data_IF_056693389180
#
_entry.id   IF_056693389180
#
_cell.length_a   1.000
_cell.length_b   1.000
_cell.length_c   1.000
_cell.angle_alpha   90.00
_cell.angle_beta   90.00
_cell.angle_gamma   90.00
#
_symmetry.space_group_name_H-M   'P 1'
#
loop_
_entity.id
_entity.type
_entity.pdbx_description
1 polymer ?
#
# COMPACT_ATOMS: atom_id res chain seq x y z
N UNK A 1 1.18 10.81 -27.21
CA UNK A 1 1.83 9.98 -28.16
C UNK A 1 2.39 9.00 -27.39
N UNK A 2 2.64 7.61 -27.71
CA UNK A 2 2.65 6.62 -27.12
C UNK A 2 3.63 5.67 -28.09
N UNK A 3 4.56 5.27 -27.48
CA UNK A 3 5.79 4.59 -28.62
C UNK A 3 5.58 3.26 -27.81
N UNK A 4 5.14 2.52 -29.32
CA UNK A 4 5.42 1.02 -28.62
C UNK A 4 6.68 0.57 -28.40
N UNK A 5 6.86 -0.13 -27.74
CA UNK A 5 7.97 -1.15 -27.97
C UNK A 5 7.65 -2.69 -28.48
N UNK A 6 8.07 -3.30 -29.39
CA UNK A 6 7.99 -4.72 -29.58
C UNK A 6 8.92 -5.82 -29.24
N UNK A 7 8.49 -6.66 -28.37
CA UNK A 7 9.34 -7.78 -27.82
C UNK A 7 8.78 -9.14 -28.08
N UNK A 8 9.11 -9.74 -28.58
CA UNK A 8 8.95 -10.96 -29.26
C UNK A 8 9.08 -12.70 -28.29
N UNK A 9 8.12 -13.01 -27.71
CA UNK A 9 7.21 -13.99 -27.55
C UNK A 9 5.76 -14.06 -27.21
N UNK A 10 5.28 -15.37 -27.90
CA UNK A 10 3.84 -15.05 -27.72
C UNK A 10 3.09 -15.78 -26.54
N UNK A 11 3.06 -14.79 -26.00
CA UNK A 11 1.49 -14.54 -25.03
C UNK A 11 0.97 -12.96 -24.99
N UNK A 12 0.03 -13.03 -25.24
CA UNK A 12 -0.63 -11.40 -25.55
C UNK A 12 -1.10 -10.82 -24.29
N UNK A 13 0.01 -10.28 -23.92
CA UNK A 13 0.37 -9.62 -23.23
C UNK A 13 -0.26 -8.29 -22.95
N UNK A 14 -1.44 -8.11 -22.26
CA UNK A 14 -1.92 -6.56 -22.32
C UNK A 14 -1.42 -5.55 -21.14
N UNK A 15 -0.63 -4.95 -21.42
CA UNK A 15 0.24 -3.60 -20.58
C UNK A 15 -0.47 -2.54 -20.53
N UNK A 16 -0.72 -1.99 -19.40
CA UNK A 16 -1.23 -0.55 -19.01
C UNK A 16 0.07 -0.34 -18.11
N UNK A 17 0.25 1.61 -18.57
CA UNK A 17 1.43 2.40 -17.27
C UNK A 17 0.55 3.05 -17.39
N UNK A 18 0.59 3.22 -15.79
CA UNK A 18 0.24 4.97 -15.14
C UNK A 18 1.61 5.20 -14.21
N UNK A 19 1.01 6.95 -14.65
CA UNK A 19 2.19 7.54 -13.58
C UNK A 19 1.58 7.91 -12.53
N UNK A 20 2.33 8.25 -11.31
CA UNK A 20 1.64 8.68 -9.86
C UNK A 20 2.62 9.46 -9.60
N UNK A 21 2.24 9.36 -7.81
CA UNK A 21 3.07 10.08 -7.06
C UNK A 21 3.36 9.02 -5.62
N UNK A 22 4.22 8.99 -5.11
CA UNK A 22 4.37 7.83 -4.02
C UNK A 22 4.94 8.79 -2.96
N UNK A 23 4.45 8.93 -1.49
CA UNK A 23 4.77 9.54 -0.06
C UNK A 23 5.61 8.07 0.22
N UNK A 24 6.79 8.19 1.02
CA UNK A 24 7.74 7.87 1.76
C UNK A 24 7.22 7.92 2.90
N UNK A 25 7.03 6.75 3.75
CA UNK A 25 6.95 6.83 5.51
C UNK A 25 7.55 5.94 6.16
N UNK A 26 7.37 5.88 7.64
CA UNK A 26 7.94 4.97 8.42
C UNK A 26 6.33 4.40 9.06
N UNK A 27 6.17 3.31 9.23
CA UNK A 27 5.34 2.49 10.23
C UNK A 27 6.19 1.86 11.11
N UNK A 28 5.41 1.68 12.17
CA UNK A 28 5.76 0.65 13.05
C UNK A 28 5.03 -0.87 12.64
N UNK A 29 5.76 -1.60 12.35
CA UNK A 29 5.15 -3.19 12.23
C UNK A 29 4.25 -3.53 13.79
N UNK A 30 3.18 -4.55 13.12
CA UNK A 30 2.36 -4.65 14.13
C UNK A 30 1.03 -3.49 14.12
N UNK A 31 1.64 -2.18 13.94
CA UNK A 31 0.26 -1.51 13.86
C UNK A 31 -0.64 -1.43 12.54
N UNK A 32 0.05 -1.51 11.86
CA UNK A 32 -0.47 -2.03 10.38
C UNK A 32 -1.85 -2.96 10.76
N UNK A 33 -2.03 -3.73 11.65
CA UNK A 33 -3.02 -4.70 12.10
C UNK A 33 -4.31 -3.59 12.97
N UNK A 34 -3.76 -2.64 13.55
CA UNK A 34 -4.52 -1.61 14.81
C UNK A 34 -5.33 -1.02 13.37
N UNK A 35 -6.87 -1.66 12.67
CA UNK A 35 -7.59 -0.60 11.98
C UNK A 35 -9.01 -1.14 12.75
N UNK A 36 -9.70 -0.32 12.68
CA UNK A 36 -11.43 0.48 12.94
C UNK A 36 -11.88 -0.33 11.59
N UNK A 37 -12.63 -1.13 11.80
CA UNK A 37 -13.66 -1.90 10.73
C UNK A 37 -15.07 -1.31 10.88
N UNK A 38 -15.85 -1.09 9.70
CA UNK A 38 -17.47 -0.73 9.73
C UNK A 38 -17.99 -1.32 10.91
N UNK A 39 -17.79 -2.66 10.88
CA UNK A 39 -18.87 -3.35 11.76
C UNK A 39 -18.43 -2.89 13.09
N UNK A 40 -17.45 -2.44 13.75
CA UNK A 40 -16.93 -1.88 15.07
C UNK A 40 -17.29 -0.62 15.35
N UNK A 41 -18.38 -0.01 14.34
CA UNK A 41 -19.57 1.23 14.65
C UNK A 41 -20.87 0.97 14.46
N UNK A 42 -21.23 -0.30 14.94
CA UNK A 42 -22.59 -0.58 14.76
C UNK A 42 -23.57 -0.36 16.03
N UNK A 43 -22.67 0.04 17.09
CA UNK A 43 -23.05 0.20 18.52
C UNK A 43 -22.17 0.74 19.23
N UNK A 44 -22.38 1.19 20.60
CA UNK A 44 -21.63 1.71 21.41
C UNK A 44 -20.90 0.83 22.03
N UNK A 45 -21.04 -0.50 22.38
CA UNK A 45 -20.66 -1.50 22.83
C UNK A 45 -19.94 -2.20 21.70
N UNK A 46 -20.03 -2.43 20.60
CA UNK A 46 -18.90 -2.57 19.49
C UNK A 46 -17.96 -1.76 19.29
N UNK A 47 -17.67 -0.28 19.63
CA UNK A 47 -16.63 0.27 19.37
C UNK A 47 -16.10 0.37 20.74
N UNK A 48 -16.67 0.20 21.89
CA UNK A 48 -15.53 -0.27 23.10
C UNK A 48 -14.80 -1.40 22.98
N UNK A 49 -15.24 -2.79 22.42
CA UNK A 49 -14.74 -3.78 22.38
C UNK A 49 -13.26 -3.51 21.11
N UNK A 50 -13.68 -2.94 19.98
CA UNK A 50 -12.55 -2.78 19.11
C UNK A 50 -11.73 -1.51 19.50
N UNK A 51 -11.88 -0.53 20.49
CA UNK A 51 -10.71 0.39 21.35
C UNK A 51 -10.16 -0.88 22.16
N UNK A 52 -11.12 -1.82 23.08
CA UNK A 52 -9.72 -2.63 23.86
C UNK A 52 -9.24 -3.45 23.07
N UNK A 53 -9.45 -3.83 21.78
CA UNK A 53 -8.36 -4.43 21.02
C UNK A 53 -7.01 -3.76 20.30
N UNK A 54 -7.37 -2.71 20.00
CA UNK A 54 -6.71 -1.39 19.46
C UNK A 54 -5.54 -1.37 20.65
N UNK A 55 -6.01 -1.17 21.87
CA UNK A 55 -5.28 -0.73 23.00
C UNK A 55 -4.58 -2.35 23.30
N UNK A 56 -4.54 -3.47 23.12
CA UNK A 56 -3.97 -5.17 23.29
C UNK A 56 -2.84 -4.39 21.92
N UNK A 57 -3.12 -4.47 20.69
CA UNK A 57 -2.26 -4.52 19.98
C UNK A 57 -1.08 -3.32 20.29
N UNK A 58 -1.42 -2.09 20.61
CA UNK A 58 -0.17 -1.31 21.05
C UNK A 58 0.48 -1.89 22.63
N UNK A 59 0.08 -2.54 23.30
CA UNK A 59 0.73 -2.86 24.52
C UNK A 59 1.85 -4.19 23.75
N UNK A 60 1.16 -4.41 22.99
CA UNK A 60 2.12 -6.18 22.39
C UNK A 60 3.18 -5.36 21.56
N UNK A 61 2.82 -4.15 20.40
CA UNK A 61 3.50 -3.98 19.64
C UNK A 61 4.87 -3.06 20.68
N UNK A 62 4.40 -2.76 22.02
CA UNK A 62 5.58 -1.58 22.84
C UNK A 62 6.35 -2.86 23.56
N UNK A 63 5.92 -3.98 23.73
CA UNK A 63 6.21 -5.22 24.49
C UNK A 63 7.38 -6.12 23.67
N UNK A 64 7.14 -5.78 22.00
CA UNK A 64 8.40 -6.32 21.53
C UNK A 64 9.04 -5.88 21.31
N UNK A 65 9.37 -4.07 21.12
CA UNK A 65 9.97 -3.64 20.83
C UNK A 65 9.59 -2.62 19.50
N UNK A 66 9.74 -1.33 19.13
CA UNK A 66 9.95 -0.78 17.47
C UNK A 66 10.46 -1.25 16.42
N UNK A 67 9.66 -1.88 15.56
CA UNK A 67 10.36 -3.05 14.71
C UNK A 67 9.83 -1.34 13.05
N UNK A 68 10.82 -0.64 12.94
CA UNK A 68 10.44 0.25 11.67
C UNK A 68 10.24 -0.45 10.32
N UNK A 69 9.21 -0.24 10.02
CA UNK A 69 9.11 -0.36 7.85
C UNK A 69 8.79 0.55 7.54
N UNK A 70 9.79 0.40 6.31
CA UNK A 70 9.17 2.01 5.27
C UNK A 70 8.22 1.19 4.01
N UNK A 71 7.32 2.42 3.85
CA UNK A 71 6.25 1.74 3.18
C UNK A 71 5.94 3.32 1.89
N UNK A 72 5.65 3.22 0.84
CA UNK A 72 4.90 4.00 0.30
C UNK A 72 3.49 4.06 0.04
N UNK A 73 3.49 4.80 0.17
CA UNK A 73 1.86 5.51 -0.44
C UNK A 73 1.91 5.64 -1.11
N UNK A 74 1.48 5.11 -2.61
CA UNK A 74 1.08 5.32 -4.25
C UNK A 74 -0.01 5.55 -4.44
N UNK A 75 -0.13 6.85 -4.84
CA UNK A 75 -1.64 7.62 -5.50
C UNK A 75 -1.17 8.04 -6.76
N UNK A 76 -2.34 6.90 -7.69
CA UNK A 76 -2.61 7.36 -9.08
C UNK A 76 -4.30 7.42 -9.39
N UNK A 77 -4.24 7.89 -10.46
CA UNK A 77 -5.42 7.98 -11.49
C UNK A 77 -5.54 6.76 -12.82
N UNK A 78 -6.76 6.15 -12.30
CA UNK A 78 -6.78 4.74 -13.69
C UNK A 78 -7.32 5.24 -14.61
N UNK A 79 -7.47 4.42 -15.71
CA UNK A 79 -8.11 4.66 -17.16
C UNK A 79 -9.56 5.03 -17.08
N UNK A 80 -10.19 4.59 -16.28
CA UNK A 80 -11.90 4.88 -15.72
C UNK A 80 -11.89 6.29 -15.14
N UNK A 81 -11.12 6.87 -14.76
CA UNK A 81 -10.66 7.97 -13.41
C UNK A 81 -10.92 8.13 -12.22
N UNK A 82 -10.60 6.54 -12.03
CA UNK A 82 -10.69 6.67 -10.28
C UNK A 82 -9.40 6.66 -9.76
N UNK A 83 -9.84 7.44 -8.51
CA UNK A 83 -8.09 7.88 -7.79
C UNK A 83 -8.17 6.23 -6.59
N UNK A 84 -6.73 5.40 -7.31
CA UNK A 84 -6.53 4.09 -6.76
C UNK A 84 -5.46 4.95 -5.74
N UNK A 85 -5.21 3.96 -4.66
CA UNK A 85 -4.43 4.53 -3.52
C UNK A 85 -3.90 3.14 -2.63
N UNK A 86 -2.93 3.07 -2.72
CA UNK A 86 -2.36 1.49 -1.79
C UNK A 86 -0.82 1.78 -1.83
N UNK A 87 -0.33 1.01 -0.46
CA UNK A 87 1.01 1.19 -0.18
C UNK A 87 2.40 0.09 -0.60
N UNK A 88 2.74 0.35 -0.67
CA UNK A 88 4.43 -0.47 -1.27
C UNK A 88 5.09 -0.59 -0.23
N UNK A 89 5.58 -1.94 0.41
CA UNK A 89 6.26 -2.46 1.46
C UNK A 89 7.68 -2.07 1.05
N UNK A 90 8.11 -1.48 1.46
CA UNK A 90 10.28 -0.81 0.91
C UNK A 90 11.23 -1.84 1.70
N UNK A 91 10.42 -2.60 3.17
CA UNK A 91 11.09 -3.22 3.98
C UNK A 91 11.58 -2.40 5.08
N UNK A 92 12.77 -2.89 5.92
CA UNK A 92 13.12 -2.36 7.63
C UNK A 92 14.60 -1.60 7.03
N UNK A 93 14.93 -1.41 6.06
CA UNK A 93 15.60 -0.43 6.03
C UNK A 93 15.70 0.96 4.83
N UNK A 94 16.21 2.19 5.50
CA UNK A 94 15.77 3.49 4.78
C UNK A 94 16.24 3.22 3.38
N UNK A 95 15.02 3.56 2.46
CA UNK A 95 15.06 3.39 0.99
C UNK A 95 15.45 4.26 0.35
N UNK A 96 16.39 4.20 -0.79
CA UNK A 96 17.46 5.14 -1.66
C UNK A 96 16.73 6.13 -2.08
N UNK A 97 16.02 6.88 -1.57
CA UNK A 97 15.51 8.16 -1.16
C UNK A 97 15.71 9.70 -0.82
N UNK A 98 15.99 10.75 -1.66
CA UNK A 98 16.53 11.91 -1.02
C UNK A 98 15.17 12.57 -0.75
N UNK A 99 13.78 12.26 -1.37
CA UNK A 99 12.79 12.67 -0.94
C UNK A 99 11.30 12.11 -0.56
N UNK A 100 10.92 12.38 0.66
CA UNK A 100 9.59 11.64 0.89
C UNK A 100 8.75 11.45 -0.13
N UNK A 101 9.03 12.38 -1.14
CA UNK A 101 7.78 12.34 -2.11
C UNK A 101 8.38 12.39 -3.57
N UNK A 102 7.84 11.19 -3.83
CA UNK A 102 8.94 10.49 -5.25
C UNK A 102 7.76 10.04 -6.32
N UNK A 103 8.51 9.85 -7.74
CA UNK A 103 7.37 9.60 -8.87
C UNK A 103 6.49 7.95 -9.01
N UNK A 104 5.73 8.01 -8.76
CA UNK A 104 5.54 6.69 -9.32
C UNK A 104 4.95 5.86 -10.58
N UNK A 105 5.41 4.63 -10.82
CA UNK A 105 5.03 4.28 -12.20
C UNK A 105 4.78 2.51 -11.88
N UNK A 106 3.49 2.29 -12.26
CA UNK A 106 2.55 1.60 -11.71
C UNK A 106 2.44 0.98 -13.19
N UNK A 107 2.92 -0.35 -13.50
CA UNK A 107 3.06 -1.21 -14.94
C UNK A 107 1.94 -2.24 -14.38
N UNK A 108 0.85 -2.10 -14.98
CA UNK A 108 -0.48 -3.72 -14.80
C UNK A 108 -0.09 -4.71 -16.20
N UNK A 109 0.24 -6.12 -16.23
CA UNK A 109 0.28 -6.26 -16.81
C UNK A 109 -1.13 -8.06 -16.85
N UNK A 110 -2.19 -8.08 -17.82
CA UNK A 110 -2.66 -8.81 -17.87
C UNK A 110 -2.25 -10.16 -18.99
N UNK A 111 -2.16 -11.22 -18.33
CA UNK A 111 -2.16 -12.16 -18.95
C UNK A 111 -2.98 -13.21 -18.55
N UNK A 112 -3.08 -14.31 -19.47
CA UNK A 112 -4.14 -15.79 -19.19
C UNK A 112 -3.66 -16.52 -18.39
N UNK A 113 -4.51 -17.22 -16.96
CA UNK A 113 -4.02 -18.16 -16.23
C UNK A 113 -3.99 -19.63 -16.52
N UNK A 114 -2.79 -20.90 -16.27
CA UNK A 114 -2.62 -21.58 -17.04
C UNK A 114 -3.81 -22.73 -16.91
#
# INVERSE_FOLDING_TARGET
MSKNYQDDSNEVKKLAIFEGEARIGEVMQGLQAIQLRPEDFTSPIALQMALSRIYEAVLKVLEAGPRKRYVAEVRFTDSMGNNVVFAVDLGESPPPFSKDKVKARIVVEIYEDE
#
